data_IF_045192997314
#
_entry.id   IF_045192997314
#
_cell.length_a   1.000
_cell.length_b   1.000
_cell.length_c   1.000
_cell.angle_alpha   90.00
_cell.angle_beta   90.00
_cell.angle_gamma   90.00
#
_symmetry.space_group_name_H-M   'P 1'
#
loop_
_entity.id
_entity.type
_entity.pdbx_description
1 polymer ?
#
# COMPACT_ATOMS: atom_id res chain seq x y z
N UNK A 1 -26.35 -25.96 -18.57
CA UNK A 1 -25.22 -25.22 -17.47
C UNK A 1 -24.62 -23.78 -17.97
N UNK A 2 -25.42 -22.53 -18.34
CA UNK A 2 -24.11 -22.08 -18.92
C UNK A 2 -23.38 -21.07 -18.14
N UNK A 3 -21.82 -21.71 -18.47
CA UNK A 3 -20.89 -20.67 -18.25
C UNK A 3 -20.58 -18.98 -18.77
N UNK A 4 -21.01 -18.36 -17.87
CA UNK A 4 -20.95 -17.16 -18.31
C UNK A 4 -19.06 -16.45 -18.36
N UNK A 5 -18.90 -16.67 -19.37
CA UNK A 5 -17.36 -15.86 -19.31
C UNK A 5 -17.78 -15.12 -19.75
N UNK A 6 -18.06 -13.60 -18.85
CA UNK A 6 -18.67 -12.42 -19.21
C UNK A 6 -17.04 -12.19 -18.80
N UNK A 7 -15.70 -12.28 -19.35
CA UNK A 7 -14.35 -11.24 -18.77
C UNK A 7 -15.27 -10.14 -19.39
N UNK A 8 -15.68 -9.19 -18.71
CA UNK A 8 -15.61 -7.81 -19.13
C UNK A 8 -13.97 -7.34 -19.61
N UNK A 9 -13.84 -7.01 -20.75
CA UNK A 9 -12.53 -6.14 -21.70
C UNK A 9 -13.45 -5.16 -21.01
N UNK A 10 -12.72 -4.92 -19.84
CA UNK A 10 -12.23 -3.36 -19.12
C UNK A 10 -11.25 -2.83 -20.00
N UNK A 11 -11.59 -1.48 -21.16
CA UNK A 11 -11.01 -1.01 -21.22
C UNK A 11 -9.46 -1.10 -21.59
N UNK A 12 -8.51 -1.52 -22.20
CA UNK A 12 -7.41 -1.15 -22.85
C UNK A 12 -7.14 0.51 -22.89
N UNK A 13 -7.69 0.89 -21.82
CA UNK A 13 -6.78 2.41 -21.39
C UNK A 13 -6.18 1.99 -20.15
N UNK A 14 -4.91 1.69 -20.76
CA UNK A 14 -3.60 2.67 -19.47
C UNK A 14 -3.58 4.26 -19.67
N UNK A 15 -4.32 4.53 -18.98
CA UNK A 15 -5.05 5.92 -18.37
C UNK A 15 -3.35 5.82 -18.04
N UNK A 16 -2.27 6.62 -18.05
CA UNK A 16 -1.20 6.86 -16.78
C UNK A 16 -1.82 7.42 -15.51
N UNK A 17 -2.68 6.57 -15.09
CA UNK A 17 -3.21 7.57 -13.58
C UNK A 17 -2.22 7.80 -12.91
N UNK A 18 -1.86 9.16 -12.46
CA UNK A 18 -0.36 9.51 -11.98
C UNK A 18 -0.19 9.26 -10.74
N UNK A 19 0.66 8.65 -10.54
CA UNK A 19 1.25 7.99 -9.11
C UNK A 19 2.18 8.74 -8.28
N UNK A 20 1.19 9.24 -7.11
CA UNK A 20 1.52 10.59 -6.19
C UNK A 20 1.09 10.36 -5.01
N UNK A 21 0.90 9.61 -4.74
CA UNK A 21 0.51 8.93 -3.30
C UNK A 21 1.72 8.32 -2.56
N UNK A 22 1.93 8.72 -1.70
CA UNK A 22 2.76 8.07 -0.50
C UNK A 22 1.56 7.26 0.21
N UNK A 23 1.25 6.31 0.71
CA UNK A 23 0.28 5.89 0.97
C UNK A 23 1.01 4.83 2.59
N UNK A 24 0.29 5.47 4.17
CA UNK A 24 1.09 4.65 5.12
C UNK A 24 -0.54 4.72 5.67
N UNK A 25 -0.34 3.65 6.01
CA UNK A 25 -1.66 2.45 6.61
C UNK A 25 -1.16 2.08 8.20
N UNK A 26 -2.46 2.90 8.59
CA UNK A 26 -2.55 3.12 9.88
C UNK A 26 -3.43 1.95 10.42
N UNK A 27 -3.41 1.09 11.23
CA UNK A 27 -3.74 0.01 12.29
C UNK A 27 -4.45 0.77 13.27
N UNK A 28 -5.61 0.83 13.74
CA UNK A 28 -6.30 1.22 15.04
C UNK A 28 -6.75 -0.11 15.84
N UNK A 29 -5.88 -0.03 17.07
CA UNK A 29 -6.25 -1.26 18.02
C UNK A 29 -5.51 -2.62 17.76
N UNK A 30 -4.56 -2.97 18.11
CA UNK A 30 -3.68 -4.46 18.68
C UNK A 30 -2.17 -4.60 18.70
N UNK A 31 -2.07 -4.86 20.43
CA UNK A 31 -1.01 -5.07 21.08
C UNK A 31 -0.23 -4.98 19.81
N UNK A 32 -0.22 -6.40 18.96
CA UNK A 32 1.15 -7.41 18.57
C UNK A 32 1.30 -6.81 16.91
N UNK A 33 0.51 -5.65 16.36
CA UNK A 33 0.45 -5.66 14.73
C UNK A 33 0.39 -3.86 14.44
N UNK A 34 0.10 -2.80 15.77
CA UNK A 34 0.28 -1.37 15.45
C UNK A 34 1.69 -1.09 15.65
N UNK A 35 1.85 0.18 14.96
CA UNK A 35 3.29 0.77 15.35
C UNK A 35 2.84 1.74 15.75
N UNK A 36 3.60 1.19 17.38
CA UNK A 36 3.36 2.32 18.36
C UNK A 36 3.45 4.08 18.26
N UNK A 37 4.20 4.15 17.45
CA UNK A 37 4.79 5.48 16.71
C UNK A 37 4.16 5.61 15.64
N UNK A 38 3.14 5.42 14.86
CA UNK A 38 2.77 5.90 13.63
C UNK A 38 2.93 7.34 13.21
N UNK A 39 2.69 8.43 14.37
CA UNK A 39 3.28 9.91 14.16
C UNK A 39 4.58 9.83 14.23
N UNK A 40 5.45 8.96 14.59
CA UNK A 40 6.93 9.44 14.57
C UNK A 40 7.08 8.79 12.83
N UNK A 41 6.75 7.51 12.43
CA UNK A 41 6.91 7.12 11.02
C UNK A 41 6.46 8.41 9.78
N UNK A 42 5.15 8.65 10.23
CA UNK A 42 4.73 9.52 9.00
C UNK A 42 5.70 10.75 9.21
N UNK A 43 5.78 11.24 10.32
CA UNK A 43 7.15 12.26 10.49
C UNK A 43 8.75 12.49 9.68
N UNK A 44 8.87 11.08 10.18
CA UNK A 44 10.32 10.33 9.18
C UNK A 44 10.16 10.38 7.67
N UNK A 45 9.05 10.12 7.37
CA UNK A 45 8.81 9.46 5.84
C UNK A 45 8.80 11.18 5.12
N UNK A 46 7.64 12.26 5.72
CA UNK A 46 7.59 13.96 5.49
C UNK A 46 9.02 14.35 5.31
N UNK A 47 9.88 14.55 6.44
CA UNK A 47 11.30 14.35 6.13
C UNK A 47 11.94 14.72 5.34
N UNK A 48 12.09 12.93 4.91
CA UNK A 48 13.06 12.34 3.92
C UNK A 48 12.56 12.67 2.76
N UNK A 49 11.18 12.93 2.43
CA UNK A 49 10.62 13.53 1.07
C UNK A 49 11.37 14.89 1.28
N UNK A 50 11.10 15.90 2.39
CA UNK A 50 11.56 17.23 2.20
C UNK A 50 13.27 17.42 1.80
N UNK A 51 13.74 16.24 2.17
CA UNK A 51 15.45 16.71 2.26
C UNK A 51 15.86 16.06 0.71
N UNK A 52 14.85 15.30 -0.29
CA UNK A 52 15.34 14.75 -0.95
C UNK A 52 14.77 15.69 -1.92
N UNK A 53 14.66 17.19 -2.05
CA UNK A 53 13.82 17.69 -3.05
C UNK A 53 12.81 17.13 -3.78
N UNK A 54 11.53 16.01 -3.42
CA UNK A 54 11.21 15.24 -3.81
C UNK A 54 10.03 15.78 -3.58
N UNK A 55 9.57 16.84 -2.62
CA UNK A 55 8.32 17.31 -2.01
C UNK A 55 7.04 17.96 -3.20
N UNK A 56 7.55 18.08 -4.55
CA UNK A 56 6.86 18.80 -5.20
C UNK A 56 5.85 18.18 -6.22
N UNK A 57 5.87 16.66 -5.95
CA UNK A 57 5.10 15.82 -6.36
C UNK A 57 4.82 14.86 -6.00
N UNK A 58 5.03 14.83 -4.65
CA UNK A 58 4.42 13.73 -3.83
C UNK A 58 3.21 14.22 -2.84
N UNK A 59 2.40 13.06 -2.05
CA UNK A 59 1.44 13.40 -0.72
C UNK A 59 1.41 12.30 -0.10
N UNK A 60 1.88 12.49 1.38
CA UNK A 60 1.80 11.62 1.73
C UNK A 60 0.30 11.80 2.31
N UNK A 61 -0.28 10.31 2.53
CA UNK A 61 -1.35 9.95 2.99
C UNK A 61 -1.44 8.75 4.00
N UNK A 62 -2.55 9.23 4.97
CA UNK A 62 -2.31 8.00 6.15
C UNK A 62 -3.88 7.57 6.11
N UNK A 63 -3.45 6.03 5.40
CA UNK A 63 -4.87 5.25 5.09
C UNK A 63 -5.60 4.60 6.38
N UNK A 64 -6.41 5.10 6.94
CA UNK A 64 -7.23 3.88 7.67
C UNK A 64 -8.47 3.41 6.89
N UNK A 65 -8.86 1.96 7.53
CA UNK A 65 -9.76 1.37 6.62
C UNK A 65 -11.01 1.43 7.29
N UNK A 66 -11.07 2.81 6.47
CA UNK A 66 -13.04 3.75 7.10
C UNK A 66 -13.57 4.14 5.58
N UNK A 67 -14.64 4.40 5.20
CA UNK A 67 -15.48 5.32 4.18
C UNK A 67 -15.78 4.11 3.08
N UNK A 68 -15.69 4.41 2.12
CA UNK A 68 -16.51 3.58 0.93
C UNK A 68 -15.34 3.02 0.25
N UNK A 69 -15.11 1.86 0.13
CA UNK A 69 -14.28 0.68 -0.99
C UNK A 69 -13.94 1.14 -2.14
N UNK A 70 -14.67 2.42 -2.90
CA UNK A 70 -14.42 3.00 -4.13
C UNK A 70 -13.23 4.17 -3.88
N UNK A 71 -13.35 4.77 -3.11
CA UNK A 71 -12.13 5.44 -2.96
C UNK A 71 -11.14 5.10 -2.03
N UNK A 72 -11.25 3.62 -1.38
CA UNK A 72 -9.97 3.19 -0.99
C UNK A 72 -9.26 2.65 -2.46
N UNK A 73 -10.05 2.25 -3.65
CA UNK A 73 -9.31 2.03 -4.86
C UNK A 73 -9.07 3.40 -5.29
N UNK A 74 -9.86 4.21 -5.48
CA UNK A 74 -9.32 5.11 -5.83
C UNK A 74 -7.92 5.58 -5.84
N UNK A 75 -7.63 6.23 -4.58
CA UNK A 75 -6.12 6.55 -3.67
C UNK A 75 -5.62 5.17 -4.08
N UNK A 76 -5.67 4.31 -4.00
CA UNK A 76 -4.55 2.78 -4.33
C UNK A 76 -3.92 3.02 -5.34
N UNK A 77 -4.70 3.46 -6.55
CA UNK A 77 -4.21 3.30 -8.16
C UNK A 77 -3.81 4.62 -8.18
N UNK A 78 -3.23 5.31 -7.18
CA UNK A 78 -2.42 6.82 -7.40
C UNK A 78 -1.03 6.23 -6.60
N UNK A 79 -1.29 5.34 -5.50
CA UNK A 79 -0.07 4.96 -5.36
C UNK A 79 1.65 4.64 -5.43
N UNK A 80 2.12 5.44 -5.52
CA UNK A 80 3.83 5.36 -5.46
C UNK A 80 3.76 4.22 -5.15
N UNK A 81 4.05 4.81 -3.26
CA UNK A 81 5.08 4.08 -2.06
C UNK A 81 3.31 3.21 -1.52
N UNK A 82 3.33 2.65 -1.06
CA UNK A 82 2.61 1.85 -0.06
C UNK A 82 3.56 1.48 1.39
N UNK A 83 3.09 2.21 2.46
CA UNK A 83 3.88 1.77 3.29
C UNK A 83 2.74 1.04 4.66
N UNK A 84 3.03 0.12 5.23
CA UNK A 84 2.34 -0.48 6.45
C UNK A 84 2.57 -1.86 7.22
N UNK A 85 2.36 -1.98 8.12
CA UNK A 85 2.50 -3.61 8.91
C UNK A 85 1.57 -4.43 8.51
N UNK A 86 2.43 -5.83 8.35
CA UNK A 86 1.54 -6.72 8.00
C UNK A 86 -0.19 -6.86 8.67
N UNK A 87 -1.17 -6.85 7.66
CA UNK A 87 -2.41 -7.27 8.08
C UNK A 87 -3.11 -5.55 8.32
N UNK A 88 -2.42 -5.03 8.19
CA UNK A 88 -2.73 -3.48 8.25
C UNK A 88 -3.84 -3.25 7.29
N UNK A 89 -4.30 -3.75 6.58
CA UNK A 89 -4.99 -3.51 5.28
C UNK A 89 -3.76 -3.57 4.35
N UNK A 90 -2.51 -4.10 3.95
CA UNK A 90 -1.91 -4.71 2.71
C UNK A 90 -2.75 -4.72 1.85
N UNK A 91 -3.92 -5.59 1.83
CA UNK A 91 -4.53 -6.39 0.53
C UNK A 91 -5.02 -5.06 -0.54
N UNK A 92 -5.31 -3.81 0.32
CA UNK A 92 -5.67 -2.71 -1.13
C UNK A 92 -4.44 -2.90 -1.91
N UNK A 93 -3.26 -3.39 -1.93
CA UNK A 93 -1.88 -2.99 -3.05
C UNK A 93 -2.75 -4.49 -4.46
N UNK A 94 -3.89 -4.93 -4.22
CA UNK A 94 -4.51 -4.90 -5.51
C UNK A 94 -5.00 -4.28 -6.09
N UNK A 95 -5.45 -2.86 -6.11
CA UNK A 95 -5.58 -1.94 -6.66
C UNK A 95 -4.56 -0.89 -6.54
N UNK A 96 -3.16 -1.54 -6.95
CA UNK A 96 -2.38 -0.41 -6.74
C UNK A 96 -2.00 -0.69 -8.21
N UNK A 97 -1.20 0.33 -9.19
CA UNK A 97 -1.14 0.25 -10.58
C UNK A 97 0.56 -0.39 -10.56
N UNK A 98 1.00 -1.15 -11.57
CA UNK A 98 2.30 -2.00 -11.89
C UNK A 98 3.42 -1.30 -11.61
N UNK A 99 4.35 -1.51 -11.20
CA UNK A 99 5.59 -0.62 -10.62
C UNK A 99 5.39 0.49 -9.33
N UNK A 100 4.33 -0.02 -8.45
CA UNK A 100 4.47 0.69 -7.23
C UNK A 100 5.23 0.16 -6.02
N UNK A 101 5.72 0.87 -5.10
CA UNK A 101 6.93 0.30 -4.54
C UNK A 101 5.72 -0.30 -3.09
N UNK A 102 6.35 -1.18 -2.44
CA UNK A 102 5.32 -2.05 -1.22
C UNK A 102 6.69 -2.39 -0.06
N UNK A 103 6.39 -1.54 0.46
CA UNK A 103 7.27 -1.55 2.01
C UNK A 103 6.36 -1.99 3.28
N UNK A 104 6.57 -3.35 3.31
CA UNK A 104 6.16 -3.97 4.52
C UNK A 104 6.24 -4.08 6.23
N UNK A 105 5.73 -3.85 6.63
CA UNK A 105 6.37 -4.15 7.97
C UNK A 105 6.13 -5.55 9.41
N UNK A 106 6.81 -5.86 8.95
CA UNK A 106 7.22 -7.13 10.07
C UNK A 106 6.71 -6.87 11.36
N UNK A 107 6.75 -8.65 12.25
CA UNK A 107 6.27 -8.31 13.39
C UNK A 107 7.19 -8.08 14.36
N UNK A 108 7.44 -7.59 15.01
CA UNK A 108 8.67 -7.62 16.60
C UNK A 108 8.46 -9.10 17.16
N UNK A 109 7.80 -10.16 17.12
CA UNK A 109 8.07 -11.21 17.97
C UNK A 109 7.30 -12.34 16.84
N UNK A 110 7.59 -13.92 17.62
CA UNK A 110 7.29 -15.42 17.62
C UNK A 110 6.40 -15.69 16.32
N UNK A 111 6.11 -14.82 15.34
CA UNK A 111 5.42 -15.34 14.19
C UNK A 111 6.44 -15.70 13.21
N UNK A 112 5.91 -16.31 12.18
CA UNK A 112 6.76 -16.54 10.59
C UNK A 112 6.30 -15.84 9.70
N UNK A 113 6.76 -15.17 9.25
CA UNK A 113 6.23 -13.98 8.20
C UNK A 113 5.66 -14.37 7.08
N UNK A 114 4.57 -14.37 7.16
CA UNK A 114 3.65 -14.63 5.72
C UNK A 114 4.25 -14.09 4.37
N UNK A 115 4.72 -14.91 3.77
CA UNK A 115 5.27 -14.27 2.16
C UNK A 115 3.84 -13.49 1.14
N UNK A 116 2.92 -13.57 1.31
CA UNK A 116 1.91 -13.54 1.01
C UNK A 116 1.41 -12.12 -0.18
N UNK A 117 2.13 -10.91 0.84
CA UNK A 117 2.09 -9.95 0.05
C UNK A 117 3.49 -9.81 -0.68
N UNK A 118 4.21 -10.44 -0.46
CA UNK A 118 5.48 -10.72 -1.18
C UNK A 118 5.37 -11.30 -2.50
N UNK A 119 4.86 -11.89 -2.92
CA UNK A 119 3.86 -13.34 -3.86
C UNK A 119 2.80 -12.31 -4.72
N UNK A 120 2.19 -11.64 -3.98
CA UNK A 120 1.13 -10.63 -5.01
C UNK A 120 1.88 -9.38 -5.64
N UNK A 121 2.78 -8.79 -4.90
CA UNK A 121 3.92 -7.53 -5.24
C UNK A 121 4.32 -8.29 -6.54
N UNK A 122 4.65 -9.66 -6.82
CA UNK A 122 5.69 -9.87 -7.69
C UNK A 122 4.65 -10.47 -9.14
N UNK A 123 3.14 -10.69 -8.89
CA UNK A 123 2.63 -11.11 -9.92
C UNK A 123 1.89 -10.02 -10.11
N UNK A 124 1.50 -8.79 -9.83
CA UNK A 124 1.34 -7.50 -9.89
C UNK A 124 2.38 -6.42 -10.53
N UNK A 125 3.55 -6.55 -10.69
CA UNK A 125 4.41 -5.98 -11.14
C UNK A 125 4.87 -5.21 -10.66
N UNK A 126 4.90 -5.39 -9.11
CA UNK A 126 5.55 -4.46 -7.83
C UNK A 126 6.76 -4.63 -7.22
N UNK A 127 7.05 -3.89 -7.02
CA UNK A 127 8.46 -3.94 -5.72
C UNK A 127 8.29 -3.84 -4.77
N UNK A 128 8.76 -4.80 -3.84
CA UNK A 128 8.47 -5.44 -2.32
C UNK A 128 9.90 -5.43 -1.50
N UNK A 129 9.81 -4.65 -0.32
CA UNK A 129 10.53 -4.92 0.47
C UNK A 129 9.94 -5.12 1.94
N UNK A 130 10.69 -5.63 3.14
CA UNK A 130 10.10 -5.85 4.27
C UNK A 130 10.90 -5.29 5.13
N UNK A 131 10.88 -4.62 6.31
CA UNK A 131 11.18 -4.28 7.64
C UNK A 131 10.80 -5.12 8.62
N UNK A 132 12.02 -5.31 9.13
CA UNK A 132 11.62 -6.35 10.68
C UNK A 132 10.75 -5.40 11.65
N UNK A 133 9.92 -5.46 12.22
CA UNK A 133 9.21 -4.82 13.21
C UNK A 133 10.29 -4.64 14.25
#
# INVERSE_FOLDING_TARGET
>A
MQLVHRVLAGDEEQSTVKKDRIILIKRNKGRARSIIEHSSLAVLIASALKESNMTSNLHLEIFEAQGHMRDHIALFRRARVIVGPHGAGMMNILWASPGTYVVEIGYTTGMVFPQMYAEMSLHLDHKYWICKG
#
